data_IF_853762255073
#
_entry.id   IF_853762255073
#
_cell.length_a   1.000
_cell.length_b   1.000
_cell.length_c   1.000
_cell.angle_alpha   90.00
_cell.angle_beta   90.00
_cell.angle_gamma   90.00
#
_symmetry.space_group_name_H-M   'P 1'
#
loop_
_entity.id
_entity.type
_entity.pdbx_description
1 polymer ?
#
# COMPACT_ATOMS: atom_id res chain seq x y z
N UNK A 1 12.84 -3.53 6.89
CA UNK A 1 12.04 -4.62 5.54
C UNK A 1 10.81 -3.58 4.61
N UNK A 2 10.42 -2.84 3.52
CA UNK A 2 9.97 -2.21 3.00
C UNK A 2 8.15 -2.28 3.28
N UNK A 3 7.73 -0.81 3.97
CA UNK A 3 6.19 -0.70 3.25
C UNK A 3 5.98 -0.60 2.24
N UNK A 4 4.79 -1.57 1.25
CA UNK A 4 4.54 -0.99 0.36
C UNK A 4 3.19 -1.88 0.26
N UNK A 5 2.18 -1.16 -0.95
CA UNK A 5 1.39 -1.24 -1.01
C UNK A 5 0.56 -1.27 -2.58
N UNK A 6 0.11 -2.34 -2.59
CA UNK A 6 -0.41 -2.45 -4.07
C UNK A 6 -1.84 -1.54 -4.32
N UNK A 7 -1.37 -1.24 -5.48
CA UNK A 7 -2.72 -0.42 -5.78
C UNK A 7 -3.69 -0.89 -7.26
N UNK A 8 -4.68 -1.03 -6.96
CA UNK A 8 -5.52 -1.54 -8.54
C UNK A 8 -6.63 -0.24 -8.86
N UNK A 9 -6.63 0.40 -9.90
CA UNK A 9 -6.69 1.71 -9.89
C UNK A 9 -6.82 1.87 -11.88
N UNK A 10 -8.03 2.44 -12.62
CA UNK A 10 -8.23 3.12 -13.80
C UNK A 10 -7.15 4.10 -13.87
N UNK A 11 -6.85 4.78 -13.02
CA UNK A 11 -6.13 6.20 -12.66
C UNK A 11 -5.17 6.02 -13.68
N UNK A 12 -4.52 6.94 -14.30
CA UNK A 12 -3.00 6.84 -14.66
C UNK A 12 -2.12 7.57 -13.57
N UNK A 13 -0.98 7.24 -13.84
CA UNK A 13 0.17 7.22 -12.83
C UNK A 13 0.44 8.71 -11.90
N UNK A 14 0.40 9.83 -13.06
CA UNK A 14 -0.24 11.00 -12.91
C UNK A 14 -0.71 11.64 -11.81
N UNK A 15 -2.59 11.16 -12.02
CA UNK A 15 -3.11 11.19 -11.18
C UNK A 15 -3.25 10.57 -9.99
N UNK A 16 -3.07 9.13 -9.64
CA UNK A 16 -3.11 8.44 -8.86
C UNK A 16 -1.78 9.82 -8.05
N UNK A 17 -0.89 10.00 -8.61
CA UNK A 17 0.37 10.35 -7.39
C UNK A 17 -0.07 11.90 -6.72
N UNK A 18 -1.29 12.55 -8.22
CA UNK A 18 -1.47 14.45 -7.53
C UNK A 18 -2.61 13.62 -6.23
N UNK A 19 -3.57 13.05 -6.47
CA UNK A 19 -4.91 12.52 -5.29
C UNK A 19 -3.77 12.26 -4.27
N UNK A 20 -3.12 11.39 -4.32
CA UNK A 20 -2.35 10.87 -3.05
C UNK A 20 -1.64 11.82 -2.36
N UNK A 21 -1.05 12.63 -2.80
CA UNK A 21 0.16 14.16 -2.26
C UNK A 21 -0.72 14.99 -1.76
N UNK A 22 -2.58 14.81 -2.61
CA UNK A 22 -3.53 16.06 -1.32
C UNK A 22 -4.29 15.41 -0.46
N UNK A 23 -4.21 14.05 -0.72
CA UNK A 23 -4.42 13.25 0.39
C UNK A 23 -3.50 13.12 2.03
N UNK A 24 -2.68 12.66 1.28
CA UNK A 24 -1.44 13.15 2.76
C UNK A 24 -0.53 14.62 2.87
N UNK A 25 -0.68 15.17 2.30
CA UNK A 25 -0.31 16.73 2.33
C UNK A 25 0.99 16.45 1.91
N UNK A 26 1.36 15.67 0.75
CA UNK A 26 3.10 15.98 0.66
C UNK A 26 3.63 16.57 -0.95
N UNK A 27 4.63 16.95 -0.31
CA UNK A 27 5.10 17.93 -1.36
C UNK A 27 4.86 17.96 -2.54
N UNK A 28 5.05 18.93 -3.85
CA UNK A 28 5.57 18.29 -5.02
C UNK A 28 5.95 17.12 -5.48
N UNK A 29 5.70 16.25 -6.19
CA UNK A 29 6.48 14.84 -6.75
C UNK A 29 7.19 15.50 -7.83
N UNK A 30 8.43 14.87 -7.79
CA UNK A 30 9.22 14.46 -9.34
C UNK A 30 8.55 13.52 -10.28
N UNK A 31 8.45 13.32 -11.23
CA UNK A 31 8.39 12.28 -12.15
C UNK A 31 10.15 12.25 -12.74
N UNK A 32 10.12 10.90 -12.89
CA UNK A 32 11.38 10.55 -13.43
C UNK A 32 11.20 8.59 -14.28
N UNK A 33 11.91 8.19 -14.85
CA UNK A 33 12.04 7.03 -14.82
C UNK A 33 12.71 5.92 -14.94
N UNK A 34 13.07 5.14 -14.24
CA UNK A 34 13.78 3.89 -13.83
C UNK A 34 13.52 2.81 -15.01
N UNK A 35 14.91 1.87 -15.71
CA UNK A 35 14.31 1.24 -16.29
C UNK A 35 13.44 1.20 -17.68
N UNK A 36 13.13 2.43 -17.77
CA UNK A 36 11.91 2.80 -18.82
C UNK A 36 10.83 2.94 -18.23
N UNK A 37 10.52 2.34 -17.35
CA UNK A 37 9.13 2.55 -16.28
C UNK A 37 9.05 3.81 -15.61
N UNK A 38 7.66 4.45 -15.57
CA UNK A 38 7.89 5.41 -15.03
C UNK A 38 7.45 5.42 -13.22
N UNK A 39 7.78 6.38 -12.75
CA UNK A 39 7.60 6.42 -11.26
C UNK A 39 7.47 8.56 -10.66
N UNK A 40 6.45 8.29 -10.07
CA UNK A 40 6.42 9.29 -8.78
C UNK A 40 7.11 9.69 -7.46
N UNK A 41 8.03 10.03 -7.43
CA UNK A 41 8.81 10.43 -5.86
C UNK A 41 8.62 11.68 -5.23
N UNK A 42 8.18 11.84 -3.76
CA UNK A 42 7.92 12.25 -2.97
C UNK A 42 9.39 12.49 -1.79
N UNK A 43 9.69 13.41 -1.38
CA UNK A 43 10.66 13.29 -0.43
C UNK A 43 10.45 14.55 0.40
N UNK A 44 10.35 14.12 2.00
CA UNK A 44 10.39 15.15 2.84
C UNK A 44 10.46 14.24 4.31
N UNK A 45 11.85 15.23 4.89
CA UNK A 45 11.97 15.34 6.44
C UNK A 45 12.58 14.01 6.88
N UNK A 46 13.30 12.79 5.31
CA UNK A 46 14.35 11.78 5.95
C UNK A 46 12.79 10.53 5.44
N UNK A 47 12.08 11.13 5.01
CA UNK A 47 11.12 9.63 4.28
C UNK A 47 10.37 10.09 2.88
N UNK A 48 10.76 9.03 2.39
CA UNK A 48 10.84 8.98 0.58
C UNK A 48 9.65 7.66 0.46
N UNK A 49 8.62 8.98 -0.71
CA UNK A 49 7.46 7.63 -0.93
C UNK A 49 7.58 7.65 -2.67
N UNK A 50 7.36 6.37 -2.88
CA UNK A 50 7.77 6.24 -4.63
C UNK A 50 6.17 5.92 -4.78
N UNK A 51 5.68 6.09 -5.78
CA UNK A 51 4.34 5.49 -6.84
C UNK A 51 5.00 5.27 -7.94
N UNK A 52 4.53 3.79 -8.29
CA UNK A 52 5.92 3.38 -9.38
C UNK A 52 4.55 2.30 -9.71
N UNK A 53 4.95 2.36 -11.22
CA UNK A 53 4.00 0.32 -11.75
C UNK A 53 4.96 -0.68 -11.41
N UNK A 54 4.96 -1.11 -10.92
CA UNK A 54 5.36 -2.72 -10.78
C UNK A 54 5.05 -3.50 -12.04
N UNK A 55 6.70 -3.98 -12.05
CA UNK A 55 6.61 -5.20 -13.30
C UNK A 55 6.11 -6.44 -13.32
N UNK A 56 5.10 -6.99 -14.31
CA UNK A 56 4.41 -8.06 -14.34
C UNK A 56 5.31 -9.48 -14.09
N UNK A 57 6.51 -9.11 -14.68
CA UNK A 57 7.68 -10.34 -14.30
C UNK A 57 8.02 -10.61 -12.78
N UNK A 58 7.86 -8.86 -12.28
CA UNK A 58 8.33 -9.08 -10.35
C UNK A 58 6.89 -9.31 -9.53
N UNK A 59 5.74 -9.31 -10.08
CA UNK A 59 4.89 -9.49 -9.30
C UNK A 59 4.44 -10.47 -9.03
N UNK A 60 4.18 -10.80 -7.04
CA UNK A 60 3.32 -11.98 -6.73
C UNK A 60 2.02 -12.42 -7.45
N UNK A 61 2.04 -13.89 -7.70
CA UNK A 61 0.99 -14.44 -8.68
C UNK A 61 -0.74 -13.43 -8.06
N UNK A 62 -0.83 -13.39 -6.62
CA UNK A 62 -1.72 -12.71 -5.94
C UNK A 62 -2.14 -11.36 -5.84
N UNK A 63 -1.06 -10.63 -6.72
CA UNK A 63 -1.37 -9.11 -6.77
C UNK A 63 -1.11 -8.75 -8.38
N UNK A 64 -0.90 -9.52 -9.28
CA UNK A 64 -0.85 -9.13 -10.71
C UNK A 64 -1.67 -8.23 -10.99
N UNK A 65 -2.59 -8.45 -11.05
CA UNK A 65 -3.57 -7.85 -11.20
C UNK A 65 -4.03 -5.90 -10.13
N UNK A 66 -3.11 -5.83 -9.91
CA UNK A 66 -2.39 -4.77 -9.13
C UNK A 66 -1.19 -3.48 -9.83
N UNK A 67 -1.57 -2.89 -10.53
CA UNK A 67 -0.93 -2.37 -11.92
C UNK A 67 0.30 -1.30 -11.22
N UNK A 68 0.18 -0.28 -9.68
CA UNK A 68 1.06 0.19 -8.78
C UNK A 68 1.50 -0.48 -7.92
N UNK A 69 2.43 0.46 -7.12
CA UNK A 69 2.85 0.37 -5.87
C UNK A 69 3.04 1.48 -5.19
N UNK A 70 2.83 1.59 -4.07
CA UNK A 70 2.95 2.67 -3.21
C UNK A 70 4.41 2.38 -2.25
N UNK A 71 5.46 2.54 -2.11
CA UNK A 71 6.42 2.21 -1.74
C UNK A 71 6.92 3.99 -0.82
N UNK A 72 6.98 2.89 0.68
CA UNK A 72 7.20 4.45 2.00
C UNK A 72 8.66 3.69 2.52
N UNK A 73 9.53 4.72 2.56
CA UNK A 73 11.08 4.19 3.53
C UNK A 73 10.89 5.62 4.22
N UNK A 74 11.58 4.96 5.34
CA UNK A 74 11.28 5.93 6.76
C UNK A 74 13.38 5.70 6.79
N UNK A 75 14.33 6.82 6.31
CA UNK A 75 15.70 7.31 6.78
C UNK A 75 15.61 8.00 7.54
N UNK A 76 15.75 7.14 8.88
CA UNK A 76 15.74 8.23 10.11
C UNK A 76 17.25 7.62 10.53
N UNK A 77 18.52 8.92 10.61
CA UNK A 77 19.49 8.42 11.21
C UNK A 77 19.83 8.83 12.54
N UNK A 78 18.89 9.05 13.44
CA UNK A 78 19.12 9.10 14.72
C UNK A 78 18.83 7.53 15.26
N UNK A 79 20.06 7.50 15.68
CA UNK A 79 20.38 5.66 16.37
C UNK A 79 19.07 5.60 17.20
N UNK A 80 18.59 4.30 17.09
CA UNK A 80 17.74 3.61 18.04
C UNK A 80 16.34 3.45 17.42
N UNK A 81 15.51 3.84 16.61
CA UNK A 81 14.95 3.97 16.00
C UNK A 81 14.22 2.65 15.05
N UNK A 82 13.66 1.56 15.49
CA UNK A 82 12.97 0.70 15.20
C UNK A 82 12.03 1.03 13.87
N UNK A 83 12.56 1.47 12.46
CA UNK A 83 11.14 1.68 11.36
C UNK A 83 10.58 0.76 10.86
N UNK A 84 11.21 -0.31 10.91
CA UNK A 84 10.43 -1.45 10.36
C UNK A 84 8.88 -2.18 11.34
N UNK A 85 9.23 -1.79 12.35
CA UNK A 85 8.35 -2.35 12.92
C UNK A 85 6.87 -1.06 12.61
N UNK A 86 7.46 0.11 12.54
CA UNK A 86 6.65 1.46 12.29
C UNK A 86 6.04 1.19 11.23
N UNK A 87 6.58 0.94 10.15
CA UNK A 87 6.59 0.65 8.58
C UNK A 87 5.57 -0.30 8.65
N UNK A 88 5.90 -1.53 9.35
CA UNK A 88 4.79 -3.10 9.24
C UNK A 88 3.35 -2.30 10.07
N UNK A 89 3.44 -1.74 10.40
CA UNK A 89 2.33 -1.24 11.53
C UNK A 89 1.60 -0.33 10.39
N UNK A 90 2.11 0.43 10.10
CA UNK A 90 1.43 1.57 9.20
C UNK A 90 0.93 1.32 7.86
N UNK A 91 1.55 0.33 7.26
CA UNK A 91 1.24 -0.02 5.77
C UNK A 91 -0.57 -0.58 5.86
N UNK A 92 -1.28 -1.14 7.01
CA UNK A 92 -2.69 -1.78 6.97
C UNK A 92 -3.67 -0.42 6.79
N UNK A 93 -3.13 0.79 7.80
CA UNK A 93 -3.72 2.11 8.01
C UNK A 93 -3.89 2.68 6.55
N UNK A 94 -3.01 2.80 6.12
CA UNK A 94 -2.23 3.53 4.54
C UNK A 94 -3.10 2.95 3.57
N UNK A 95 -2.99 1.68 3.44
CA UNK A 95 -3.93 0.88 2.73
C UNK A 95 -5.72 1.47 2.96
N UNK A 96 -6.27 0.76 4.30
CA UNK A 96 -7.16 1.76 4.75
C UNK A 96 -7.77 3.16 4.11
N UNK A 97 -6.74 4.09 4.18
CA UNK A 97 -7.02 5.56 4.28
C UNK A 97 -6.95 5.34 2.58
N UNK A 98 -6.06 4.82 1.69
CA UNK A 98 -5.96 5.21 0.27
C UNK A 98 -7.51 4.46 -0.41
N UNK A 99 -7.93 3.38 0.08
CA UNK A 99 -9.24 2.55 -0.35
C UNK A 99 -10.52 3.64 -0.12
N UNK A 100 -10.78 3.96 1.27
CA UNK A 100 -11.75 4.83 1.70
C UNK A 100 -11.66 6.48 1.08
N UNK A 101 -10.70 6.79 0.94
CA UNK A 101 -10.91 8.30 0.64
C UNK A 101 -10.40 8.36 -0.97
N UNK A 102 -9.28 7.44 -1.61
CA UNK A 102 -9.58 8.13 -3.08
C UNK A 102 -10.13 6.51 -4.11
N UNK A 103 -11.25 5.76 -3.46
CA UNK A 103 -12.11 4.76 -4.33
C UNK A 103 -10.98 3.48 -4.86
N UNK A 104 -9.66 3.49 -4.48
CA UNK A 104 -9.16 2.56 -4.55
C UNK A 104 -8.96 1.00 -4.24
N UNK A 105 -8.98 -0.24 -4.94
CA UNK A 105 -8.87 -1.37 -4.81
C UNK A 105 -7.05 -1.30 -4.15
N UNK A 106 -6.72 -1.98 -2.84
CA UNK A 106 -5.31 -1.81 -2.31
C UNK A 106 -5.23 -3.76 -2.00
N UNK A 107 -4.06 -3.65 -1.91
CA UNK A 107 -3.54 -4.77 -1.47
C UNK A 107 -2.15 -4.84 -0.31
N UNK A 108 -2.29 -5.13 0.72
CA UNK A 108 -0.75 -4.88 1.34
C UNK A 108 -0.91 -6.68 2.35
N UNK A 109 0.94 -6.80 2.45
CA UNK A 109 1.31 -8.32 2.65
C UNK A 109 1.03 -7.97 4.12
N UNK A 110 1.45 -9.50 4.61
CA UNK A 110 1.36 -9.70 6.09
C UNK A 110 2.80 -10.60 6.34
N UNK A 111 3.65 -10.74 7.33
CA UNK A 111 4.28 -11.32 7.24
C UNK A 111 4.66 -12.26 8.63
N UNK A 112 4.99 -13.46 8.72
CA UNK A 112 5.23 -13.96 9.97
C UNK A 112 6.38 -14.87 9.87
N UNK A 113 7.01 -15.12 10.68
CA UNK A 113 7.78 -16.35 11.10
C UNK A 113 7.24 -17.57 11.21
N UNK A 114 7.86 -18.28 10.72
CA UNK A 114 7.08 -20.13 11.20
C UNK A 114 8.63 -20.92 11.13
N UNK A 115 9.14 -20.74 12.13
CA UNK A 115 10.64 -21.43 12.40
C UNK A 115 11.13 -20.77 12.05
N UNK A 116 12.21 -21.04 11.30
CA UNK A 116 13.20 -20.86 10.31
C UNK A 116 12.93 -20.32 9.21
N UNK A 117 11.59 -20.14 8.43
CA UNK A 117 11.15 -19.61 7.27
C UNK A 117 9.93 -18.14 7.38
N UNK A 118 10.26 -17.41 6.43
CA UNK A 118 9.48 -16.05 6.70
C UNK A 118 8.08 -16.72 5.65
N UNK A 119 7.25 -16.21 5.98
CA UNK A 119 6.10 -16.53 5.12
C UNK A 119 5.35 -15.06 4.87
N UNK A 120 4.48 -14.59 3.62
CA UNK A 120 3.79 -13.72 3.44
C UNK A 120 2.86 -13.96 3.04
N UNK A 121 1.65 -13.22 2.98
CA UNK A 121 0.34 -13.13 2.29
C UNK A 121 -0.08 -11.65 2.05
N UNK A 122 -0.99 -11.32 1.48
CA UNK A 122 -2.01 -10.57 0.87
C UNK A 122 -3.48 -10.32 1.76
N UNK A 123 -3.69 -9.07 2.29
CA UNK A 123 -4.44 -8.36 2.18
C UNK A 123 -5.06 -7.95 1.43
N UNK A 124 -6.20 -7.79 1.12
CA UNK A 124 -7.24 -7.27 -0.32
C UNK A 124 -8.33 -6.06 0.27
N UNK A 125 -7.91 -4.97 0.38
CA UNK A 125 -8.98 -4.40 0.49
C UNK A 125 -9.96 -3.70 -0.61
N UNK A 126 -11.10 -3.30 -0.64
CA UNK A 126 -12.66 -2.80 -1.56
C UNK A 126 -13.04 -1.56 -0.53
N UNK A 127 -13.25 -0.15 -1.28
CA UNK A 127 -14.05 0.88 -0.80
C UNK A 127 -15.75 0.48 -0.90
N UNK A 128 -16.33 -0.01 0.29
CA UNK A 128 -17.98 -0.70 0.92
C UNK A 128 -19.04 0.22 -0.37
N UNK A 129 -19.52 -0.17 -1.53
CA UNK A 129 -20.44 0.72 -1.98
C UNK A 129 -22.00 1.13 -1.37
N UNK A 130 -21.93 0.37 -0.56
CA UNK A 130 -23.00 0.39 0.36
C UNK A 130 -23.23 1.62 1.60
N UNK A 131 -21.79 1.62 2.02
CA UNK A 131 -21.35 2.38 3.11
C UNK A 131 -22.05 3.69 3.04
N UNK A 132 -23.07 3.82 4.07
CA UNK A 132 -23.65 5.40 4.52
C UNK A 132 -22.88 5.97 5.21
N UNK A 133 -22.10 7.08 5.59
CA UNK A 133 -21.47 8.15 6.26
C UNK A 133 -22.25 8.64 7.36
N UNK A 134 -23.59 8.37 6.89
CA UNK A 134 -24.68 9.08 8.31
C UNK A 134 -25.04 8.42 9.39
N UNK A 135 -24.82 6.74 9.07
CA UNK A 135 -25.18 5.99 9.91
C UNK A 135 -23.55 5.84 11.43
N UNK A 136 -24.35 5.69 11.99
CA UNK A 136 -23.12 5.64 13.58
C UNK A 136 -22.86 3.95 13.47
N UNK A 137 -21.83 3.78 14.07
CA UNK A 137 -20.97 2.52 14.62
C UNK A 137 -22.12 1.95 15.76
N UNK A 138 -22.65 0.45 14.97
CA UNK A 138 -23.60 -0.36 15.71
C UNK A 138 -25.12 0.00 15.45
N UNK A 139 -25.47 1.15 14.77
CA UNK A 139 -26.97 1.71 14.00
C UNK A 139 -26.99 0.21 12.98
N UNK A 140 -28.34 -0.02 12.94
CA UNK A 140 -28.62 -1.15 12.20
C UNK A 140 -28.78 -0.76 10.61
N UNK A 141 -28.58 -1.52 10.17
CA UNK A 141 -27.88 -1.08 8.69
C UNK A 141 -26.52 -0.47 8.64
N UNK A 142 -25.67 -0.30 9.34
CA UNK A 142 -24.42 0.11 9.59
C UNK A 142 -23.38 -0.92 9.21
N UNK A 143 -22.55 -0.84 7.82
CA UNK A 143 -21.45 -1.44 7.17
C UNK A 143 -19.65 -0.57 7.38
N UNK A 144 -18.92 -1.48 7.42
CA UNK A 144 -17.68 -0.73 7.13
C UNK A 144 -17.69 -0.08 6.18
N UNK A 145 -16.67 0.95 6.25
CA UNK A 145 -16.68 1.87 4.92
C UNK A 145 -15.41 1.10 3.85
N UNK A 146 -14.67 0.09 4.11
CA UNK A 146 -14.38 -0.24 3.34
C UNK A 146 -14.45 -1.84 3.73
N UNK A 147 -14.45 -2.74 2.69
CA UNK A 147 -14.32 -4.24 2.92
C UNK A 147 -13.03 -5.09 2.70
N UNK A 148 -13.05 -5.87 3.65
CA UNK A 148 -11.74 -6.76 3.50
C UNK A 148 -12.08 -8.22 2.55
N UNK A 149 -11.60 -8.58 1.71
CA UNK A 149 -11.80 -10.03 0.78
C UNK A 149 -11.05 -10.78 1.54
N UNK A 150 -11.26 -11.71 1.31
CA UNK A 150 -10.75 -13.10 1.95
C UNK A 150 -8.82 -13.42 2.04
N UNK A 151 -8.31 -13.29 2.71
CA UNK A 151 -6.78 -13.00 2.09
C UNK A 151 -6.26 -14.22 1.75
N UNK A 152 -4.87 -14.13 1.14
CA UNK A 152 -4.27 -15.09 0.07
C UNK A 152 -3.64 -16.15 0.74
N UNK A 153 -4.28 -17.22 0.58
CA UNK A 153 -2.64 -18.22 1.21
C UNK A 153 -1.59 -17.61 1.71
N UNK A 154 -1.00 -18.37 3.02
CA UNK A 154 0.61 -18.15 3.30
C UNK A 154 1.28 -18.98 2.47
N UNK A 155 2.30 -17.97 1.75
CA UNK A 155 3.50 -18.71 1.16
C UNK A 155 4.57 -18.25 1.31
N UNK A 156 5.58 -19.39 1.45
CA UNK A 156 6.94 -19.02 2.03
C UNK A 156 7.41 -18.01 0.88
N UNK A 157 8.01 -17.64 1.50
CA UNK A 157 9.32 -16.36 1.18
C UNK A 157 10.15 -17.00 0.36
N UNK A 158 10.80 -16.34 -1.44
CA UNK A 158 12.12 -16.97 -1.42
C UNK A 158 12.79 -16.50 -1.22
N UNK A 159 14.05 -16.79 -0.91
CA UNK A 159 14.96 -15.93 -0.58
C UNK A 159 15.43 -15.10 -1.66
N UNK A 160 15.08 -13.74 -1.67
CA UNK A 160 15.91 -12.58 -2.98
C UNK A 160 17.43 -12.51 -2.75
N UNK A 161 17.72 -13.36 -3.83
CA UNK A 161 19.21 -13.68 -3.89
C UNK A 161 20.05 -11.93 -4.15
#
# INVERSE_FOLDING_TARGET
MSFQICIKTDKTLHQLATEIRDLLALPSFAESAFTGEPYCQFEMFGMLVLIHRTDEEDRDPEVMQYPYSLDLQMSFTDHELDTDTIEYRLQPYYAQLLTFKLGLDTAYHEKQKNGRHWQIRYQFLRKNPRWDGSLLYGEEGWEPAVLAAPPSAWRSMHPVF
#
